data_IF_347321020652
#
_entry.id   IF_347321020652
#
_cell.length_a   1.000
_cell.length_b   1.000
_cell.length_c   1.000
_cell.angle_alpha   90.00
_cell.angle_beta   90.00
_cell.angle_gamma   90.00
#
_symmetry.space_group_name_H-M   'P 1'
#
loop_
_entity.id
_entity.type
_entity.pdbx_description
1 polymer ?
#
# COMPACT_ATOMS: atom_id res chain seq x y z
N UNK A 1 -50.82 18.19 21.13
CA UNK A 1 -49.26 19.27 21.19
C UNK A 1 -47.90 18.14 21.73
N UNK A 2 -47.23 17.77 21.09
CA UNK A 2 -46.20 17.25 21.37
C UNK A 2 -45.56 16.83 20.18
N UNK A 3 -44.98 17.56 20.08
CA UNK A 3 -43.37 17.87 19.19
C UNK A 3 -42.18 17.08 19.55
N UNK A 4 -41.99 15.93 18.99
CA UNK A 4 -40.45 15.10 19.79
C UNK A 4 -39.39 15.48 18.06
N UNK A 5 -39.04 16.19 18.70
CA UNK A 5 -37.62 17.03 18.24
C UNK A 5 -36.16 15.62 18.25
N UNK A 6 -36.67 14.88 16.98
CA UNK A 6 -35.72 13.61 16.77
C UNK A 6 -34.51 14.55 16.65
N UNK A 7 -33.23 14.31 17.69
CA UNK A 7 -31.93 15.49 17.00
C UNK A 7 -30.46 14.67 16.42
N UNK A 8 -30.54 14.55 15.17
CA UNK A 8 -29.72 13.55 14.27
C UNK A 8 -28.09 13.67 15.20
N UNK A 9 -27.42 12.22 15.56
CA UNK A 9 -26.45 11.87 15.84
C UNK A 9 -25.38 12.81 14.70
N UNK A 10 -24.21 13.69 14.97
CA UNK A 10 -23.43 14.07 13.68
C UNK A 10 -22.43 12.85 13.60
N UNK A 11 -22.78 12.45 12.13
CA UNK A 11 -22.26 11.35 11.25
C UNK A 11 -20.38 11.84 11.64
N UNK A 12 -19.51 10.57 11.61
CA UNK A 12 -18.27 10.77 11.97
C UNK A 12 -17.74 11.45 10.91
N UNK A 13 -16.97 12.49 10.95
CA UNK A 13 -16.07 13.13 9.86
C UNK A 13 -15.57 12.44 9.08
N UNK A 14 -15.27 12.41 8.15
CA UNK A 14 -14.34 11.65 7.38
C UNK A 14 -12.43 11.81 7.64
N UNK A 15 -11.91 11.32 8.27
CA UNK A 15 -10.65 11.76 8.39
C UNK A 15 -9.97 12.94 6.96
N UNK A 16 -9.22 14.03 7.41
CA UNK A 16 -8.65 14.69 6.18
C UNK A 16 -7.43 13.38 5.22
N UNK A 17 -8.11 12.97 3.97
CA UNK A 17 -7.36 12.50 3.59
C UNK A 17 -5.93 12.17 3.33
N UNK A 18 -4.95 13.38 3.58
CA UNK A 18 -4.01 13.90 4.12
C UNK A 18 -3.17 13.22 5.56
N UNK A 19 -3.98 12.79 6.22
CA UNK A 19 -3.47 12.24 7.53
C UNK A 19 -3.53 10.56 6.84
N UNK A 20 -5.02 10.26 6.72
CA UNK A 20 -4.49 8.52 6.27
C UNK A 20 -3.36 8.50 5.30
N UNK A 21 -2.93 8.90 4.14
CA UNK A 21 -1.57 9.13 3.44
C UNK A 21 -0.50 9.23 4.65
N UNK A 22 -0.62 9.87 5.55
CA UNK A 22 0.60 9.73 6.56
C UNK A 22 0.84 8.67 7.39
N UNK A 23 -0.72 8.06 7.75
CA UNK A 23 -0.53 7.35 8.71
C UNK A 23 -0.27 5.88 7.54
N UNK A 24 -0.67 5.79 5.99
CA UNK A 24 -0.09 4.63 5.62
C UNK A 24 1.15 4.44 5.21
N UNK A 25 1.63 5.76 5.04
CA UNK A 25 3.31 6.42 4.56
C UNK A 25 4.03 5.36 5.99
N UNK A 26 3.94 5.75 7.22
CA UNK A 26 4.82 5.78 8.69
C UNK A 26 4.49 3.71 8.24
N UNK A 27 2.85 3.13 8.40
CA UNK A 27 2.76 1.58 8.19
C UNK A 27 3.79 1.05 6.99
N UNK A 28 4.04 1.43 5.86
CA UNK A 28 4.79 1.08 4.90
C UNK A 28 6.34 1.22 5.52
N UNK A 29 7.14 2.30 6.06
CA UNK A 29 8.40 1.94 6.95
C UNK A 29 8.08 1.52 7.94
N UNK A 30 7.64 1.25 8.78
CA UNK A 30 7.11 -0.10 9.88
C UNK A 30 7.22 -1.49 8.87
N UNK A 31 6.54 -1.51 8.07
CA UNK A 31 6.49 -2.79 7.23
C UNK A 31 7.81 -3.07 6.65
N UNK A 32 9.17 -2.11 6.20
CA UNK A 32 10.37 -2.24 5.58
C UNK A 32 10.98 -2.77 6.57
N UNK A 33 11.10 -2.13 7.88
CA UNK A 33 11.76 -2.18 8.89
C UNK A 33 11.69 -3.67 9.28
N UNK A 34 10.20 -4.11 9.43
CA UNK A 34 10.20 -5.49 9.67
C UNK A 34 10.60 -6.21 8.80
N UNK A 35 10.27 -6.21 7.39
CA UNK A 35 11.00 -7.24 5.81
C UNK A 35 12.64 -7.12 6.44
N UNK A 36 13.13 -5.99 6.94
CA UNK A 36 14.63 -5.88 7.20
C UNK A 36 15.15 -6.64 8.19
N UNK A 37 14.51 -7.31 8.44
CA UNK A 37 14.90 -8.43 9.81
C UNK A 37 14.39 -9.51 10.12
N UNK A 38 13.44 -9.98 9.15
CA UNK A 38 12.62 -10.96 8.81
C UNK A 38 14.20 -11.72 7.41
N UNK A 39 14.01 -13.50 7.99
CA UNK A 39 15.64 -13.81 7.04
C UNK A 39 14.32 -14.64 6.28
N UNK A 40 13.61 -15.51 6.53
CA UNK A 40 12.57 -16.43 5.84
C UNK A 40 12.41 -15.50 4.64
N UNK A 41 12.79 -16.04 3.72
CA UNK A 41 12.03 -15.44 2.20
C UNK A 41 10.62 -15.55 2.40
N UNK A 42 10.24 -16.31 2.86
CA UNK A 42 8.40 -16.74 2.05
C UNK A 42 7.73 -15.91 3.39
N UNK A 43 8.24 -15.21 4.25
CA UNK A 43 7.88 -13.88 5.38
C UNK A 43 8.68 -12.62 4.45
N UNK A 44 9.83 -12.59 4.32
CA UNK A 44 10.22 -11.56 4.11
C UNK A 44 9.42 -10.62 2.16
N UNK A 45 8.80 -11.72 1.64
CA UNK A 45 8.29 -11.23 0.24
C UNK A 45 7.22 -10.63 0.06
N UNK A 46 6.19 -11.39 1.26
CA UNK A 46 5.20 -10.86 1.67
C UNK A 46 5.06 -9.11 2.26
N UNK A 47 6.24 -9.51 3.26
CA UNK A 47 6.29 -7.87 4.20
C UNK A 47 6.71 -6.95 3.22
N UNK A 48 7.56 -6.78 2.43
CA UNK A 48 8.16 -6.03 1.66
C UNK A 48 7.01 -5.54 0.76
N UNK A 49 6.22 -6.44 0.00
CA UNK A 49 5.30 -6.18 -0.84
C UNK A 49 4.21 -5.76 -0.16
N UNK A 50 3.79 -5.40 1.09
CA UNK A 50 2.58 -5.29 1.70
C UNK A 50 2.94 -3.57 2.09
N UNK A 51 4.74 -3.24 2.18
CA UNK A 51 5.10 -1.73 2.75
C UNK A 51 4.74 -1.13 1.38
N UNK A 52 5.08 -1.34 0.22
CA UNK A 52 5.14 -1.64 -1.19
C UNK A 52 3.48 -0.60 -1.54
N UNK A 53 2.52 -1.66 -1.13
CA UNK A 53 1.47 -1.36 -1.46
C UNK A 53 0.59 -0.21 -0.37
N UNK A 54 1.00 -0.46 0.68
CA UNK A 54 0.72 1.08 1.44
C UNK A 54 0.82 2.22 1.23
N UNK A 55 2.23 1.75 0.66
CA UNK A 55 3.34 3.64 -0.17
C UNK A 55 2.27 3.77 -1.76
N UNK A 56 1.72 2.84 -2.02
CA UNK A 56 0.99 3.17 -3.29
C UNK A 56 -0.85 3.64 -3.25
N UNK A 57 -1.49 2.94 -1.85
CA UNK A 57 -2.72 3.42 -1.57
C UNK A 57 -2.27 4.81 -0.57
N UNK A 58 -1.30 5.52 0.26
CA UNK A 58 -1.24 6.99 0.16
C UNK A 58 -1.04 7.77 -1.05
N UNK A 59 -0.83 7.34 -1.94
CA UNK A 59 -0.87 8.22 -3.27
C UNK A 59 -2.28 8.16 -3.52
N UNK A 60 -2.98 6.81 -4.02
CA UNK A 60 -4.37 7.11 -4.16
C UNK A 60 -5.12 7.64 -2.76
N UNK A 61 -5.24 7.88 -1.50
CA UNK A 61 -5.32 8.72 -1.00
C UNK A 61 -5.35 9.98 -1.27
N UNK A 62 -4.19 10.68 -1.46
CA UNK A 62 -4.19 11.82 -2.04
C UNK A 62 -4.33 12.46 -3.45
N UNK A 63 -4.91 12.00 -4.22
CA UNK A 63 -4.76 11.61 -5.59
C UNK A 63 -5.99 11.21 -5.96
N UNK A 64 -6.77 10.28 -5.55
CA UNK A 64 -7.83 9.77 -5.80
C UNK A 64 -8.87 10.61 -5.23
N UNK A 65 -9.97 11.16 -6.18
CA UNK A 65 -11.12 11.78 -5.23
C UNK A 65 -11.97 10.63 -4.35
N UNK A 66 -12.95 11.02 -3.64
CA UNK A 66 -13.45 9.87 -2.50
C UNK A 66 -14.27 8.59 -2.79
N UNK A 67 -13.51 8.09 -3.23
CA UNK A 67 -14.10 6.72 -3.68
C UNK A 67 -13.39 5.73 -2.69
N UNK A 68 -14.55 5.05 -1.88
CA UNK A 68 -14.56 4.12 -0.48
C UNK A 68 -13.39 2.88 -1.98
N UNK A 69 -12.33 2.33 -1.48
CA UNK A 69 -11.86 1.30 -2.39
C UNK A 69 -11.27 0.71 -1.32
N UNK A 70 -11.57 -0.79 -1.08
CA UNK A 70 -10.97 -2.05 -0.57
C UNK A 70 -10.93 -2.78 -1.96
N UNK A 71 -10.07 -2.43 -2.56
CA UNK A 71 -9.32 -3.46 -3.79
C UNK A 71 -8.14 -4.44 -3.60
N UNK A 72 -8.75 -5.60 -4.30
CA UNK A 72 -6.88 -6.35 -4.29
C UNK A 72 -5.90 -5.62 -4.91
N UNK A 73 -4.60 -6.15 -4.55
CA UNK A 73 -3.08 -5.62 -4.53
C UNK A 73 -2.99 -5.45 -6.37
N UNK A 74 -3.42 -6.18 -7.14
CA UNK A 74 -3.87 -6.04 -8.33
C UNK A 74 -4.64 -4.70 -8.79
N UNK A 75 -5.98 -4.26 -7.96
CA UNK A 75 -6.54 -3.16 -8.23
C UNK A 75 -6.23 -1.78 -7.86
N UNK A 76 -4.75 -1.72 -6.76
CA UNK A 76 -4.51 -0.98 -6.29
C UNK A 76 -3.42 -0.50 -7.05
N UNK A 77 -2.50 -1.27 -7.84
CA UNK A 77 -1.67 -1.12 -9.34
C UNK A 77 -2.35 -0.63 -10.44
N UNK A 78 -3.36 -1.09 -10.71
CA UNK A 78 -3.92 -0.64 -11.96
C UNK A 78 -4.78 0.69 -11.65
N UNK A 79 -5.10 1.37 -10.47
CA UNK A 79 -5.88 2.50 -9.97
C UNK A 79 -4.48 3.32 -10.02
N UNK A 80 -3.71 3.26 -9.70
CA UNK A 80 -2.02 3.60 -9.59
C UNK A 80 -1.73 4.26 -10.60
N UNK A 81 -1.41 3.33 -11.85
CA UNK A 81 -0.81 3.99 -12.87
C UNK A 81 -1.97 4.88 -14.22
N UNK A 82 -2.95 4.72 -13.49
CA UNK A 82 -4.28 5.90 -13.87
C UNK A 82 -4.05 7.20 -13.26
N UNK A 83 -3.36 7.36 -11.91
CA UNK A 83 -3.81 8.16 -11.27
C UNK A 83 -2.66 8.95 -11.37
N UNK A 84 -1.20 8.27 -11.06
CA UNK A 84 -0.15 8.87 -11.31
C UNK A 84 0.80 7.98 -12.18
N UNK A 85 0.64 8.22 -13.61
CA UNK A 85 1.44 7.42 -14.93
C UNK A 85 2.84 7.72 -14.43
N UNK A 86 3.64 8.53 -14.22
CA UNK A 86 4.82 8.79 -13.42
C UNK A 86 4.97 7.35 -12.93
N UNK A 87 4.35 6.49 -12.09
CA UNK A 87 4.91 5.54 -11.39
C UNK A 87 4.30 4.37 -12.11
N UNK A 88 3.91 4.62 -13.60
CA UNK A 88 3.55 3.80 -13.82
C UNK A 88 4.24 1.81 -14.43
N UNK A 89 5.53 2.55 -14.31
CA UNK A 89 6.59 1.29 -14.31
C UNK A 89 6.65 0.46 -12.91
N UNK A 90 6.49 0.91 -11.87
CA UNK A 90 6.51 0.90 -10.48
C UNK A 90 4.88 0.02 -10.51
N UNK A 91 3.74 0.20 -11.00
CA UNK A 91 2.50 -0.57 -10.45
C UNK A 91 2.70 -1.82 -11.35
N UNK A 92 3.30 -1.41 -12.94
CA UNK A 92 3.16 -3.13 -13.37
C UNK A 92 4.65 -3.78 -12.89
N UNK A 93 5.62 -3.13 -12.22
CA UNK A 93 6.58 -4.19 -11.46
C UNK A 93 5.67 -4.95 -10.86
N UNK A 94 5.19 -4.60 -9.34
CA UNK A 94 4.66 -4.94 -8.26
C UNK A 94 3.37 -5.70 -8.77
N UNK A 95 2.64 -5.64 -9.86
CA UNK A 95 1.26 -6.55 -10.58
C UNK A 95 2.14 -7.34 -10.69
N UNK A 96 3.09 -7.72 -11.16
CA UNK A 96 3.94 -8.76 -12.20
C UNK A 96 3.96 -9.67 -10.40
N UNK A 97 4.45 -8.96 -9.11
CA UNK A 97 5.30 -9.87 -8.07
C UNK A 97 3.81 -10.56 -7.68
N UNK A 98 2.38 -9.84 -7.79
CA UNK A 98 1.38 -10.49 -7.25
C UNK A 98 1.29 -11.98 -6.90
N UNK A 99 1.43 -12.33 -8.01
CA UNK A 99 1.31 -14.32 -7.97
C UNK A 99 2.60 -14.53 -7.13
N UNK A 100 4.04 -14.24 -6.90
CA UNK A 100 4.94 -14.97 -6.12
C UNK A 100 4.47 -14.60 -4.68
N UNK A 101 3.92 -13.07 -4.66
CA UNK A 101 3.39 -12.72 -2.82
C UNK A 101 2.58 -13.77 -2.63
N UNK A 102 0.98 -14.35 -3.63
CA UNK A 102 0.16 -15.03 -3.35
C UNK A 102 0.69 -16.32 -3.26
N UNK A 103 1.77 -17.19 -3.55
CA UNK A 103 2.43 -18.35 -3.76
C UNK A 103 3.03 -18.32 -2.05
N UNK A 104 3.92 -17.21 -2.17
CA UNK A 104 4.54 -16.99 -0.51
C UNK A 104 3.72 -17.07 0.73
N UNK A 105 2.65 -16.89 0.54
CA UNK A 105 1.83 -16.76 1.85
C UNK A 105 1.12 -18.10 2.02
N UNK A 106 1.01 -18.60 0.58
CA UNK A 106 0.19 -19.83 1.10
C UNK A 106 1.21 -21.12 1.03
N UNK A 107 2.61 -20.12 1.55
CA UNK A 107 4.08 -21.07 2.06
C UNK A 107 4.72 -22.19 1.18
N UNK A 108 4.45 -21.76 -0.42
CA UNK A 108 4.99 -22.56 -1.29
C UNK A 108 6.51 -21.87 -1.41
N UNK A 109 7.36 -22.71 -0.89
CA UNK A 109 8.80 -22.04 -0.96
C UNK A 109 9.09 -22.37 -2.30
N UNK A 110 9.16 -23.22 -3.00
CA UNK A 110 9.76 -23.16 -4.61
C UNK A 110 9.52 -22.25 -4.87
N UNK A 111 8.81 -20.86 -5.08
CA UNK A 111 8.54 -20.10 -6.11
C UNK A 111 9.32 -19.02 -5.03
N UNK A 112 10.09 -18.68 -4.13
CA UNK A 112 10.62 -17.45 -3.38
C UNK A 112 11.91 -18.08 -2.45
N UNK A 113 12.78 -17.40 -3.80
CA UNK A 113 14.30 -17.83 -2.98
C UNK A 113 14.64 -16.30 -2.60
N UNK A 114 16.02 -16.49 -2.03
CA UNK A 114 16.25 -15.78 -0.61
C UNK A 114 16.89 -14.40 -1.82
N UNK A 115 17.17 -14.14 -2.93
CA UNK A 115 17.92 -13.16 -3.87
C UNK A 115 16.42 -12.12 -4.50
N UNK A 116 15.24 -13.10 -4.60
CA UNK A 116 13.72 -12.65 -5.07
C UNK A 116 13.22 -11.53 -4.07
N UNK A 117 13.37 -12.47 -2.82
CA UNK A 117 13.02 -11.47 -1.65
C UNK A 117 13.81 -10.56 -1.24
N UNK A 118 15.05 -10.28 -1.33
CA UNK A 118 15.95 -8.78 -1.10
C UNK A 118 15.97 -7.91 -2.41
N UNK A 119 15.66 -8.54 -3.51
CA UNK A 119 15.33 -7.98 -4.73
C UNK A 119 14.14 -7.20 -4.46
N UNK A 120 12.97 -7.55 -4.05
CA UNK A 120 11.60 -7.00 -4.05
C UNK A 120 11.71 -6.07 -2.75
N UNK A 121 12.84 -6.54 -1.35
CA UNK A 121 12.75 -5.27 -0.48
C UNK A 121 13.49 -4.21 -1.06
N UNK A 122 14.91 -4.01 -1.71
CA UNK A 122 15.39 -3.17 -2.45
C UNK A 122 14.69 -2.10 -3.22
N UNK A 123 13.54 -2.51 -3.92
CA UNK A 123 12.52 -2.31 -4.80
C UNK A 123 11.17 -1.89 -4.13
N UNK A 124 11.08 -1.81 -3.14
CA UNK A 124 9.83 -1.70 -2.23
C UNK A 124 10.51 -0.79 -1.29
N UNK A 125 11.92 -0.47 -0.67
CA UNK A 125 12.46 0.62 -0.53
C UNK A 125 12.63 1.75 -1.15
N UNK A 126 13.37 1.81 -2.57
CA UNK A 126 13.06 2.76 -3.15
C UNK A 126 11.48 3.45 -3.89
N UNK A 127 10.70 2.58 -3.75
CA UNK A 127 9.64 2.92 -4.13
C UNK A 127 8.87 3.67 -3.17
N UNK A 128 8.71 3.20 -1.72
CA UNK A 128 8.73 4.14 -0.37
C UNK A 128 9.41 5.36 -0.21
N UNK A 129 10.10 5.32 -0.64
CA UNK A 129 10.97 6.41 -0.76
C UNK A 129 10.82 7.57 -1.69
N UNK A 130 10.36 7.57 -2.99
CA UNK A 130 10.07 7.90 -3.67
C UNK A 130 8.36 8.66 -3.79
N UNK A 131 7.72 7.72 -2.97
CA UNK A 131 6.40 8.12 -2.81
C UNK A 131 6.17 9.14 -1.72
N UNK A 132 7.03 8.85 -0.63
CA UNK A 132 7.39 9.74 0.83
C UNK A 132 7.71 11.45 0.41
N UNK A 133 8.44 11.61 -0.27
CA UNK A 133 9.01 12.01 -1.15
C UNK A 133 7.85 13.37 -1.91
N UNK A 134 7.25 12.59 -2.47
CA UNK A 134 6.26 13.14 -3.63
C UNK A 134 4.86 13.42 -2.90
N UNK A 135 3.98 12.72 -1.51
CA UNK A 135 3.31 13.50 -0.81
C UNK A 135 3.36 14.40 0.00
N UNK A 136 4.75 14.63 0.34
CA UNK A 136 5.16 15.60 1.77
C UNK A 136 5.25 16.76 0.75
N UNK A 137 5.64 16.88 -0.74
CA UNK A 137 5.78 17.98 -1.38
C UNK A 137 3.96 18.38 -1.97
N UNK A 138 2.90 18.16 -1.33
CA UNK A 138 1.39 18.56 -1.68
C UNK A 138 0.83 18.74 -0.21
#
# INVERSE_FOLDING_TARGET
MTITTDRPVPAPRPAPVSRSALALLRQAADGLAEAHREHDPLRRYPAAYLAALRAGAAVLAVRAAPQPRRGAPRAVWDILATVAPELGEWAAFFASCSATRAAAEAGIARLVDQRGADDLLRQAEQFVGMVTESVRLR
#
